data_IF_024626679694
#
_entry.id   IF_024626679694
#
_cell.length_a   1.000
_cell.length_b   1.000
_cell.length_c   1.000
_cell.angle_alpha   90.00
_cell.angle_beta   90.00
_cell.angle_gamma   90.00
#
_symmetry.space_group_name_H-M   'P 1'
#
loop_
_entity.id
_entity.type
_entity.pdbx_description
1 polymer ?
#
# COMPACT_ATOMS: atom_id res chain seq x y z
N UNK A 1 21.34 14.46 -20.09
CA UNK A 1 22.53 13.39 -19.92
C UNK A 1 21.98 12.37 -19.99
N UNK A 2 21.62 11.00 -21.32
CA UNK A 2 21.78 10.05 -21.43
C UNK A 2 22.12 8.77 -19.98
N UNK A 3 21.06 8.39 -19.72
CA UNK A 3 21.30 7.00 -18.57
C UNK A 3 22.17 6.44 -19.18
N UNK A 4 23.56 6.68 -19.35
CA UNK A 4 24.69 5.04 -19.62
C UNK A 4 25.44 4.70 -18.48
N UNK A 5 24.47 3.36 -18.42
CA UNK A 5 25.23 2.24 -17.78
C UNK A 5 25.20 2.24 -16.00
N UNK A 6 24.24 2.54 -15.05
CA UNK A 6 23.91 1.96 -13.91
C UNK A 6 23.33 0.38 -14.28
N UNK A 7 24.31 -0.66 -13.21
CA UNK A 7 24.37 -1.69 -13.34
C UNK A 7 24.32 -3.13 -14.33
N UNK A 8 25.54 -3.52 -14.23
CA UNK A 8 26.15 -4.66 -15.01
C UNK A 8 25.37 -5.61 -14.00
N UNK A 9 24.58 -6.45 -15.04
CA UNK A 9 23.81 -7.76 -15.35
C UNK A 9 25.00 -8.69 -14.84
N UNK A 10 24.40 -9.60 -13.62
CA UNK A 10 25.10 -10.95 -13.23
C UNK A 10 23.92 -11.92 -13.33
N UNK A 11 23.92 -12.61 -14.44
CA UNK A 11 22.77 -13.85 -14.60
C UNK A 11 22.65 -14.70 -13.26
N UNK A 12 21.30 -15.03 -12.82
CA UNK A 12 21.42 -16.28 -11.56
C UNK A 12 21.77 -17.13 -12.25
N UNK A 13 22.89 -18.11 -12.47
CA UNK A 13 22.85 -19.55 -12.53
C UNK A 13 21.88 -20.75 -12.80
N UNK A 14 21.15 -20.88 -13.56
CA UNK A 14 19.70 -21.58 -13.56
C UNK A 14 18.14 -21.06 -13.58
N UNK A 15 18.63 -20.04 -14.27
CA UNK A 15 17.37 -18.75 -14.48
C UNK A 15 16.19 -19.68 -15.56
N UNK A 16 15.22 -19.44 -15.56
CA UNK A 16 14.46 -19.30 -16.94
C UNK A 16 14.79 -18.33 -17.58
N UNK A 17 15.36 -18.44 -19.33
CA UNK A 17 15.99 -17.69 -20.21
C UNK A 17 14.55 -16.88 -20.90
N UNK A 18 13.49 -17.26 -20.22
CA UNK A 18 12.86 -15.86 -20.95
C UNK A 18 12.89 -14.57 -20.01
N UNK A 19 12.36 -15.07 -18.52
CA UNK A 19 12.28 -14.04 -17.68
C UNK A 19 13.50 -13.18 -17.41
N UNK A 20 14.92 -14.08 -18.28
CA UNK A 20 15.81 -13.19 -17.63
C UNK A 20 16.53 -12.38 -19.40
N UNK A 21 15.52 -12.70 -20.42
CA UNK A 21 15.76 -11.83 -21.27
C UNK A 21 14.63 -10.92 -21.57
N UNK A 22 13.50 -11.08 -20.64
CA UNK A 22 12.21 -9.71 -20.48
C UNK A 22 12.86 -9.21 -18.87
N UNK A 23 13.77 -9.73 -18.32
CA UNK A 23 13.96 -8.65 -17.17
C UNK A 23 15.34 -7.17 -18.19
N UNK A 24 16.29 -8.14 -19.10
CA UNK A 24 17.18 -7.84 -19.77
C UNK A 24 17.02 -6.07 -20.34
N UNK A 25 15.74 -6.61 -21.09
CA UNK A 25 14.92 -5.84 -21.66
C UNK A 25 14.35 -4.37 -20.84
N UNK A 26 14.00 -4.85 -20.40
CA UNK A 26 12.97 -4.19 -19.11
C UNK A 26 13.97 -3.19 -18.39
N UNK A 27 15.29 -3.80 -18.07
CA UNK A 27 16.33 -2.90 -17.73
C UNK A 27 16.88 -2.13 -18.65
N UNK A 28 16.76 -3.03 -20.13
CA UNK A 28 17.62 -1.35 -21.00
C UNK A 28 16.65 -0.04 -21.41
N UNK A 29 15.30 -0.41 -20.93
CA UNK A 29 14.22 0.95 -20.61
C UNK A 29 14.98 2.03 -19.80
N UNK A 30 15.66 1.62 -18.46
CA UNK A 30 16.40 2.79 -17.98
C UNK A 30 16.01 2.56 -16.45
N UNK A 31 14.74 1.56 -16.03
CA UNK A 31 14.57 1.87 -14.70
C UNK A 31 15.79 0.94 -14.24
N UNK A 32 15.98 1.70 -12.70
CA UNK A 32 17.27 1.66 -11.39
C UNK A 32 17.29 -0.16 -10.90
N UNK A 33 15.77 -0.65 -11.34
CA UNK A 33 15.68 -2.04 -11.09
C UNK A 33 15.00 -2.54 -11.46
N UNK A 34 14.86 -3.99 -11.58
CA UNK A 34 13.31 -4.91 -11.96
C UNK A 34 13.69 -5.87 -10.91
N UNK A 35 12.23 -6.75 -10.45
CA UNK A 35 11.72 -7.96 -9.81
C UNK A 35 10.16 -8.22 -10.44
N UNK A 36 10.68 -9.74 -10.84
CA UNK A 36 9.71 -10.10 -11.36
C UNK A 36 9.40 -11.82 -10.12
N UNK A 37 8.30 -12.29 -10.31
CA UNK A 37 7.96 -13.71 -9.81
C UNK A 37 6.66 -14.25 -10.66
N UNK A 38 7.04 -15.17 -11.52
CA UNK A 38 6.08 -16.32 -12.58
C UNK A 38 5.36 -17.33 -11.82
N UNK A 39 4.25 -17.66 -11.51
CA UNK A 39 3.69 -18.86 -11.42
C UNK A 39 3.06 -18.81 -10.02
N UNK A 40 2.97 -20.03 -9.94
CA UNK A 40 1.27 -20.39 -9.08
C UNK A 40 2.01 -22.27 -8.01
N UNK A 41 1.73 -21.66 -6.84
CA UNK A 41 2.06 -23.19 -5.67
C UNK A 41 3.45 -23.44 -5.96
N UNK A 42 3.91 -24.79 -6.28
CA UNK A 42 4.88 -25.08 -6.06
C UNK A 42 5.93 -24.68 -7.56
N UNK A 43 5.51 -24.18 -8.20
CA UNK A 43 6.30 -23.66 -9.97
C UNK A 43 6.20 -22.29 -9.35
N UNK A 44 7.33 -21.83 -9.02
CA UNK A 44 7.39 -20.43 -9.15
C UNK A 44 8.98 -20.01 -9.54
N UNK A 45 9.12 -19.02 -10.50
CA UNK A 45 10.10 -18.51 -11.02
C UNK A 45 10.17 -17.23 -10.62
N UNK A 46 11.73 -16.62 -9.58
CA UNK A 46 11.98 -15.54 -9.82
C UNK A 46 12.73 -14.75 -10.42
N UNK A 47 12.69 -13.75 -10.61
CA UNK A 47 13.90 -12.49 -11.39
C UNK A 47 14.28 -11.47 -10.97
N UNK A 48 15.30 -11.15 -10.70
CA UNK A 48 15.51 -9.37 -10.13
C UNK A 48 17.08 -8.76 -11.13
N UNK A 49 17.09 -7.44 -11.25
CA UNK A 49 18.12 -7.00 -11.85
C UNK A 49 18.43 -5.60 -11.15
N UNK A 50 19.29 -4.98 -11.51
CA UNK A 50 19.56 -3.98 -11.25
C UNK A 50 19.86 -3.46 -9.97
N UNK A 51 19.31 -2.52 -9.52
CA UNK A 51 19.42 -1.67 -7.85
C UNK A 51 17.90 -1.27 -7.55
N UNK A 52 18.27 -1.69 -6.06
CA UNK A 52 16.98 -1.38 -5.73
C UNK A 52 17.49 -0.15 -4.31
N UNK A 53 18.66 -0.14 -4.03
CA UNK A 53 18.71 1.70 -3.84
C UNK A 53 19.87 1.78 -4.41
N UNK A 54 20.10 2.98 -5.31
CA UNK A 54 21.34 3.34 -6.05
C UNK A 54 22.44 4.52 -5.48
N UNK A 55 21.72 4.81 -4.36
CA UNK A 55 22.27 5.34 -3.14
C UNK A 55 23.38 4.46 -2.80
N UNK A 56 22.93 3.34 -2.41
CA UNK A 56 24.33 2.98 -1.67
C UNK A 56 24.21 1.42 -2.23
N UNK A 57 24.10 1.59 -3.75
CA UNK A 57 24.06 0.42 -4.18
C UNK A 57 24.13 -0.93 -4.16
N UNK A 58 22.73 -0.78 -3.28
CA UNK A 58 21.99 -2.24 -2.62
C UNK A 58 20.87 -2.76 -4.11
N UNK A 59 22.10 -4.13 -4.17
CA UNK A 59 21.18 -4.86 -5.51
C UNK A 59 19.27 -5.36 -4.98
N UNK A 60 18.72 -5.18 -5.97
CA UNK A 60 17.31 -5.42 -6.64
C UNK A 60 17.60 -7.00 -6.31
N UNK A 61 16.17 -7.59 -4.72
CA UNK A 61 15.82 -8.92 -5.18
C UNK A 61 14.49 -9.19 -5.38
N UNK A 62 14.29 -10.10 -5.73
CA UNK A 62 12.27 -10.47 -6.40
C UNK A 62 12.26 -10.80 -5.41
N UNK A 63 12.43 -10.51 -3.93
CA UNK A 63 11.47 -10.38 -2.64
C UNK A 63 11.29 -9.42 -1.93
N UNK A 64 12.25 -7.87 -2.48
CA UNK A 64 11.87 -6.36 -2.32
C UNK A 64 10.62 -6.46 -2.52
N UNK A 65 10.50 -5.28 -1.43
CA UNK A 65 8.97 -4.79 -1.06
C UNK A 65 9.01 -3.68 -1.65
N UNK A 66 7.92 -3.33 -2.61
CA UNK A 66 7.60 -1.72 -3.11
C UNK A 66 6.15 -1.22 -3.02
N UNK A 67 5.75 0.17 -3.26
CA UNK A 67 4.51 0.54 -3.38
C UNK A 67 3.85 0.11 -4.56
N UNK A 68 2.61 -1.00 -4.13
CA UNK A 68 1.76 -1.51 -4.93
C UNK A 68 1.16 -0.58 -6.05
N UNK A 69 1.04 1.09 -6.09
CA UNK A 69 0.25 2.02 -6.45
C UNK A 69 -1.15 1.66 -7.19
N UNK A 70 -1.41 1.98 -8.01
CA UNK A 70 -2.37 1.61 -8.32
C UNK A 70 -3.55 0.11 -8.40
N UNK A 71 -2.69 -0.43 -7.79
CA UNK A 71 -2.97 -1.89 -7.38
C UNK A 71 -3.71 -2.02 -6.37
N UNK A 72 -3.46 -0.81 -5.44
CA UNK A 72 -4.69 -1.03 -4.17
C UNK A 72 -5.83 -0.77 -4.70
N UNK A 73 -6.41 -0.09 -5.82
CA UNK A 73 -7.38 -0.21 -6.41
C UNK A 73 -8.58 -1.34 -6.32
N UNK A 74 -7.83 -2.29 -6.84
CA UNK A 74 -8.32 -4.00 -6.62
C UNK A 74 -8.55 -4.37 -5.27
N UNK A 75 -7.72 -4.15 -4.70
CA UNK A 75 -8.12 -4.12 -2.64
C UNK A 75 -9.16 -3.40 -2.46
N UNK A 76 -9.54 -2.37 -2.74
CA UNK A 76 -10.19 -1.26 -2.31
C UNK A 76 -11.79 -1.67 -3.09
N UNK A 77 -11.75 -1.93 -4.26
CA UNK A 77 -12.81 -2.70 -4.82
C UNK A 77 -13.73 -3.77 -4.66
N UNK A 78 -12.48 -4.98 -4.09
CA UNK A 78 -12.65 -5.90 -2.93
C UNK A 78 -13.58 -6.02 -1.85
N UNK A 79 -13.37 -4.68 -1.17
CA UNK A 79 -13.69 -4.29 0.00
C UNK A 79 -15.17 -3.22 -0.07
N UNK A 80 -15.21 -2.78 -1.28
CA UNK A 80 -16.69 -2.35 -1.52
C UNK A 80 -17.77 -2.99 -2.47
N UNK A 81 -16.81 -4.12 -3.51
CA UNK A 81 -17.80 -5.26 -3.58
C UNK A 81 -18.25 -6.66 -2.32
N UNK A 82 -17.72 -6.68 -1.21
CA UNK A 82 -17.98 -7.31 0.60
C UNK A 82 -18.68 -6.07 1.25
N UNK A 83 -18.74 -5.46 0.99
CA UNK A 83 -20.13 -4.37 1.19
C UNK A 83 -21.58 -4.70 0.64
N UNK A 84 -21.44 -5.08 -0.70
CA UNK A 84 -22.38 -5.53 -1.78
C UNK A 84 -23.25 -6.43 -1.39
N UNK A 85 -22.31 -7.72 -1.06
CA UNK A 85 -22.59 -8.91 -0.38
C UNK A 85 -23.57 -8.72 0.46
N UNK A 86 -23.31 -7.83 1.60
CA UNK A 86 -23.87 -7.66 2.76
C UNK A 86 -24.88 -6.92 2.68
N UNK A 87 -25.26 -5.89 1.64
CA UNK A 87 -26.44 -5.36 1.35
C UNK A 87 -25.90 -3.43 2.13
N UNK A 88 -25.11 -3.52 2.19
CA UNK A 88 -24.63 -2.33 3.02
C UNK A 88 -24.52 -0.93 1.64
N UNK A 89 -23.82 -1.34 0.79
CA UNK A 89 -23.10 -1.00 -0.43
C UNK A 89 -24.37 -1.35 -1.87
N UNK A 90 -25.07 -0.55 -2.90
CA UNK A 90 -25.60 -0.56 -3.70
C UNK A 90 -24.90 -0.09 -4.63
N UNK A 91 -24.64 -0.71 -5.95
CA UNK A 91 -23.35 -0.32 -7.07
C UNK A 91 -24.38 1.16 -7.70
N UNK A 92 -26.04 0.72 -7.83
CA UNK A 92 -25.96 1.77 -8.56
C UNK A 92 -27.16 2.73 -7.46
N UNK A 93 -27.00 2.95 -6.73
CA UNK A 93 -27.44 4.16 -5.57
C UNK A 93 -26.50 5.04 -6.29
N UNK A 94 -26.86 6.36 -5.87
CA UNK A 94 -26.29 7.51 -6.33
C UNK A 94 -25.15 7.61 -5.12
N UNK A 95 -23.98 8.32 -5.56
CA UNK A 95 -22.83 8.88 -4.15
C UNK A 95 -23.44 9.20 -3.18
N UNK A 96 -24.20 10.68 -3.36
CA UNK A 96 -25.08 11.43 -2.53
C UNK A 96 -25.48 10.27 -1.67
N UNK A 97 -26.43 9.00 -1.59
CA UNK A 97 -26.55 8.94 -0.74
C UNK A 97 -25.71 8.16 0.52
N UNK A 98 -24.44 8.22 0.33
CA UNK A 98 -23.55 7.92 1.26
C UNK A 98 -22.53 9.35 1.61
N UNK A 99 -22.16 10.12 0.75
CA UNK A 99 -21.02 11.23 0.83
C UNK A 99 -22.55 12.07 0.56
N UNK A 100 -23.27 12.65 1.30
CA UNK A 100 -24.47 13.44 0.94
C UNK A 100 -23.29 15.14 1.59
N UNK A 101 -23.44 15.64 0.04
CA UNK A 101 -23.23 17.08 -0.13
C UNK A 101 -21.45 17.00 -0.45
N UNK A 102 -20.77 16.18 -0.50
CA UNK A 102 -19.58 16.57 -1.01
C UNK A 102 -19.27 16.60 -2.51
N UNK A 103 -19.81 15.58 -3.37
CA UNK A 103 -19.46 15.23 -4.59
C UNK A 103 -20.64 16.08 -5.65
N UNK A 104 -19.46 17.11 -6.20
CA UNK A 104 -20.57 17.77 -7.00
C UNK A 104 -21.56 16.62 -8.33
N UNK A 105 -22.79 17.11 -8.47
CA UNK A 105 -23.52 16.29 -9.30
C UNK A 105 -23.31 14.83 -9.04
N UNK A 106 -23.44 14.34 -7.56
CA UNK A 106 -23.19 13.10 -6.87
C UNK A 106 -24.65 12.33 -6.82
N UNK A 107 -25.65 12.99 -6.99
CA UNK A 107 -26.84 12.52 -7.58
C UNK A 107 -26.81 11.63 -8.37
N UNK A 108 -26.21 11.91 -9.33
CA UNK A 108 -26.46 11.38 -10.67
C UNK A 108 -24.87 10.61 -10.65
N UNK A 109 -24.40 10.37 -9.76
CA UNK A 109 -22.75 9.43 -9.96
C UNK A 109 -22.83 8.64 -8.94
N UNK A 110 -22.91 6.89 -9.86
CA UNK A 110 -23.16 5.70 -8.83
C UNK A 110 -22.06 5.32 -8.34
N UNK A 111 -22.09 4.40 -7.31
CA UNK A 111 -20.73 3.97 -7.08
C UNK A 111 -20.48 2.62 -7.91
N UNK A 112 -20.79 2.26 -8.55
CA UNK A 112 -20.33 1.65 -10.11
C UNK A 112 -19.56 2.20 -10.62
N UNK A 113 -19.92 3.62 -11.24
CA UNK A 113 -19.83 4.59 -12.34
C UNK A 113 -18.01 4.97 -11.57
N UNK A 114 -18.28 4.98 -9.87
CA UNK A 114 -16.99 5.09 -9.49
C UNK A 114 -16.02 3.98 -9.77
N UNK A 115 -16.24 2.53 -9.56
CA UNK A 115 -15.16 1.44 -9.93
C UNK A 115 -14.80 1.45 -11.11
N UNK A 116 -15.76 1.59 -11.93
CA UNK A 116 -15.48 1.19 -13.37
C UNK A 116 -15.08 1.98 -14.21
N UNK A 117 -14.74 3.82 -13.35
CA UNK A 117 -14.54 5.22 -14.46
C UNK A 117 -15.07 5.69 -15.01
N UNK A 118 -16.06 5.51 -14.77
CA UNK A 118 -17.34 6.22 -15.64
C UNK A 118 -17.88 7.18 -15.45
N UNK A 119 -17.44 7.90 -14.02
CA UNK A 119 -18.35 9.31 -13.49
C UNK A 119 -18.23 10.31 -13.93
N UNK A 120 -16.92 10.39 -14.68
CA UNK A 120 -16.94 11.83 -15.26
C UNK A 120 -15.68 12.90 -14.57
N UNK A 121 -15.71 12.26 -12.81
CA UNK A 121 -15.15 13.27 -12.43
C UNK A 121 -13.48 13.49 -12.89
N UNK A 122 -12.90 14.77 -12.73
CA UNK A 122 -11.40 14.96 -13.21
C UNK A 122 -10.78 14.36 -11.93
N UNK A 123 -9.27 13.78 -12.36
CA UNK A 123 -8.70 13.10 -11.54
C UNK A 123 -7.67 14.05 -10.79
N UNK A 124 -7.65 14.06 -9.33
CA UNK A 124 -6.71 15.14 -8.86
C UNK A 124 -5.39 14.96 -9.64
N UNK A 125 -4.73 14.06 -10.05
CA UNK A 125 -3.28 13.82 -10.52
C UNK A 125 -3.29 14.40 -11.92
N UNK A 126 -4.43 14.49 -12.56
CA UNK A 126 -4.21 15.19 -13.64
C UNK A 126 -3.70 17.09 -13.55
N UNK A 127 -4.01 17.50 -12.55
CA UNK A 127 -3.78 18.44 -11.99
C UNK A 127 -2.18 19.32 -11.90
N UNK A 128 -1.68 19.89 -12.62
CA UNK A 128 -0.17 19.96 -12.72
C UNK A 128 0.52 20.42 -11.35
N UNK A 129 -0.11 21.66 -10.78
CA UNK A 129 0.48 22.20 -9.70
C UNK A 129 0.32 21.63 -8.87
N UNK A 130 -0.37 20.11 -8.66
CA UNK A 130 -0.85 19.21 -7.74
C UNK A 130 0.35 18.50 -7.80
N UNK A 131 0.79 18.05 -9.29
CA UNK A 131 1.37 17.05 -9.40
C UNK A 131 3.12 17.88 -9.20
N UNK A 132 3.58 19.23 -9.25
CA UNK A 132 4.56 19.89 -9.20
C UNK A 132 4.53 20.13 -7.58
N UNK A 133 3.64 20.00 -6.58
CA UNK A 133 3.68 20.36 -5.33
C UNK A 133 4.06 18.71 -4.44
N UNK A 134 3.79 17.61 -4.99
CA UNK A 134 3.54 16.38 -4.59
C UNK A 134 5.24 15.93 -5.31
N UNK A 135 5.82 16.90 -5.51
CA UNK A 135 6.98 16.02 -6.71
C UNK A 135 8.10 17.01 -5.86
N UNK A 136 8.21 18.86 -5.30
CA UNK A 136 9.04 19.15 -4.16
C UNK A 136 8.79 19.11 -2.47
N UNK A 137 7.56 18.20 -2.12
CA UNK A 137 7.42 17.79 -1.35
C UNK A 137 6.61 16.55 -1.00
N UNK A 138 7.88 15.24 -1.34
CA UNK A 138 7.23 14.07 -1.40
C UNK A 138 6.93 13.55 -0.05
N UNK A 139 6.85 13.67 0.79
CA UNK A 139 6.76 13.93 2.43
C UNK A 139 5.76 14.53 3.05
N UNK A 140 4.89 15.42 2.40
CA UNK A 140 3.35 16.22 2.86
C UNK A 140 2.59 14.84 2.31
N UNK A 141 1.61 14.91 3.66
CA UNK A 141 0.48 14.05 3.81
C UNK A 141 -0.84 14.88 3.03
N UNK A 142 -1.50 14.29 2.37
CA UNK A 142 -2.70 14.96 1.39
C UNK A 142 -3.92 14.33 2.22
N UNK A 143 -4.79 14.90 3.01
CA UNK A 143 -6.10 14.64 3.35
C UNK A 143 -6.95 14.57 2.16
N UNK A 144 -8.04 13.48 1.96
CA UNK A 144 -8.89 13.68 1.11
C UNK A 144 -9.57 14.61 1.00
N UNK A 145 -10.28 15.87 1.99
CA UNK A 145 -10.64 17.10 1.42
C UNK A 145 -9.81 17.75 0.48
N UNK A 146 -8.19 17.38 0.80
CA UNK A 146 -7.58 18.65 -0.07
C UNK A 146 -7.35 17.71 -1.47
N UNK A 147 -7.57 16.64 -1.60
CA UNK A 147 -7.60 15.84 -2.95
C UNK A 147 -8.82 16.05 -3.95
N UNK A 148 -9.66 16.24 -3.10
CA UNK A 148 -11.27 16.64 -3.51
C UNK A 148 -11.98 18.08 -3.84
N UNK A 149 -10.16 18.50 -3.27
CA UNK A 149 -10.63 19.81 -3.74
C UNK A 149 -10.10 20.40 -4.86
N UNK A 150 -9.02 19.88 -4.99
CA UNK A 150 -7.99 19.85 -6.49
C UNK A 150 -8.77 19.18 -7.75
N UNK A 151 -9.55 18.29 -7.13
CA UNK A 151 -10.67 17.43 -8.45
C UNK A 151 -11.85 18.46 -8.74
N UNK A 152 -12.24 19.06 -7.70
CA UNK A 152 -13.67 19.68 -8.31
C UNK A 152 -13.36 21.46 -8.35
N UNK A 153 -12.05 22.17 -8.56
CA UNK A 153 -11.57 23.07 -8.98
C UNK A 153 -11.85 23.05 -10.82
N UNK A 154 -11.99 21.77 -11.05
CA UNK A 154 -11.80 21.15 -12.56
C UNK A 154 -13.67 21.01 -13.05
N UNK A 155 -13.74 20.84 -14.45
CA UNK A 155 -14.78 20.63 -14.57
C UNK A 155 -14.46 19.59 -14.93
N UNK A 156 -15.73 18.38 -14.92
CA UNK A 156 -16.35 16.90 -15.22
C UNK A 156 -15.78 16.81 -16.81
N UNK A 157 -14.91 15.81 -16.68
CA UNK A 157 -14.15 15.68 -18.27
C UNK A 157 -15.55 15.09 -18.97
N UNK A 158 -16.55 14.65 -18.79
CA UNK A 158 -17.90 14.30 -19.31
C UNK A 158 -18.60 14.12 -18.63
N UNK A 159 -20.33 13.81 -19.25
CA UNK A 159 -21.69 13.35 -18.08
C UNK A 159 -21.88 11.73 -17.63
N UNK A 160 -22.11 12.12 -16.58
CA UNK A 160 -21.58 10.85 -15.65
C UNK A 160 -22.23 9.22 -16.56
N UNK A 161 -21.80 8.02 -16.78
CA UNK A 161 -22.24 7.41 -17.60
C UNK A 161 -21.97 7.27 -19.03
N UNK A 162 -21.63 8.36 -19.93
CA UNK A 162 -21.05 8.64 -21.39
C UNK A 162 -19.61 8.71 -21.37
N UNK A 163 -19.25 8.48 -20.73
CA UNK A 163 -17.68 8.08 -21.00
C UNK A 163 -16.76 7.36 -20.31
N UNK A 164 -15.51 7.06 -20.31
CA UNK A 164 -14.80 6.07 -19.77
C UNK A 164 -13.47 7.65 -19.55
N UNK A 165 -12.48 7.43 -18.45
CA UNK A 165 -12.05 8.47 -18.26
C UNK A 165 -11.12 7.78 -16.54
N UNK A 166 -9.89 7.69 -16.59
CA UNK A 166 -9.39 6.82 -15.15
C UNK A 166 -9.09 8.09 -14.74
N UNK A 167 -9.58 7.74 -13.51
CA UNK A 167 -9.75 8.82 -12.22
C UNK A 167 -9.63 8.09 -10.46
N UNK A 168 -8.26 9.01 -9.93
CA UNK A 168 -7.60 8.48 -9.16
C UNK A 168 -9.00 8.97 -7.59
N UNK A 169 -9.47 10.19 -8.16
CA UNK A 169 -10.87 10.87 -7.24
C UNK A 169 -11.66 9.84 -7.29
N UNK A 170 -12.22 8.90 -8.21
CA UNK A 170 -13.17 7.82 -8.10
C UNK A 170 -12.82 7.06 -6.74
N UNK A 171 -11.60 6.45 -6.42
CA UNK A 171 -11.27 5.40 -5.49
C UNK A 171 -10.97 6.11 -3.99
N UNK A 172 -10.46 7.43 -4.12
CA UNK A 172 -10.24 8.53 -2.69
C UNK A 172 -11.92 8.33 -2.71
N UNK A 173 -12.42 8.58 -3.24
CA UNK A 173 -14.57 8.69 -2.92
C UNK A 173 -14.89 7.13 -2.62
N UNK A 174 -14.85 6.10 -3.07
CA UNK A 174 -14.63 4.59 -2.40
C UNK A 174 -14.25 4.52 -1.13
N UNK A 175 -12.87 5.14 -1.14
CA UNK A 175 -12.53 4.88 0.40
C UNK A 175 -13.23 5.82 1.47
N UNK A 176 -13.78 6.79 0.90
CA UNK A 176 -14.49 7.43 2.17
C UNK A 176 -15.90 6.61 2.25
N UNK A 177 -16.55 6.32 1.52
CA UNK A 177 -17.95 5.71 1.51
C UNK A 177 -17.83 4.26 2.26
N UNK A 178 -16.52 3.48 1.70
CA UNK A 178 -15.94 2.29 2.86
C UNK A 178 -16.16 2.45 4.43
N UNK A 179 -15.14 3.99 4.58
CA UNK A 179 -14.98 3.87 6.10
C UNK A 179 -16.06 4.60 6.40
N UNK A 180 -16.82 5.03 5.73
CA UNK A 180 -18.18 6.16 6.75
C UNK A 180 -18.98 4.92 6.87
N UNK A 181 -19.16 3.75 6.06
CA UNK A 181 -20.39 2.79 6.31
C UNK A 181 -19.90 1.78 7.05
N UNK A 182 -18.50 1.44 7.25
CA UNK A 182 -18.18 0.80 8.56
C UNK A 182 -17.01 1.02 9.82
N UNK A 183 -16.93 2.47 9.75
CA UNK A 183 -16.60 3.31 10.87
C UNK A 183 -15.01 2.44 11.11
N UNK A 184 -14.31 1.89 10.07
CA UNK A 184 -13.05 1.71 9.90
C UNK A 184 -12.12 2.50 8.59
N UNK A 185 -10.80 2.32 8.85
CA UNK A 185 -10.12 3.19 7.77
C UNK A 185 -9.45 1.79 6.97
N UNK A 186 -9.17 2.25 5.79
CA UNK A 186 -9.16 1.12 4.73
C UNK A 186 -7.50 0.47 4.99
N UNK A 187 -6.61 1.08 5.74
CA UNK A 187 -5.04 -0.12 6.60
C UNK A 187 -6.33 -1.12 6.83
N UNK A 188 -6.87 -0.90 8.59
CA UNK A 188 -7.83 -1.97 8.70
C UNK A 188 -8.61 -2.71 8.16
N UNK A 189 -9.21 -2.51 7.69
CA UNK A 189 -10.15 -2.92 6.53
C UNK A 189 -9.12 -4.03 5.71
N UNK A 190 -8.44 -3.41 4.86
CA UNK A 190 -7.50 -4.71 3.92
C UNK A 190 -6.43 -5.17 4.90
N UNK A 191 -6.26 -5.33 6.11
CA UNK A 191 -5.70 -5.98 7.06
C UNK A 191 -6.58 -7.41 7.52
N UNK A 192 -7.79 -6.94 7.74
CA UNK A 192 -8.37 -7.50 8.12
C UNK A 192 -9.36 -8.57 7.80
N UNK A 193 -9.68 -8.26 6.65
CA UNK A 193 -10.55 -8.42 5.29
C UNK A 193 -10.01 -8.99 3.98
N UNK A 194 -8.60 -8.85 3.77
CA UNK A 194 -7.42 -9.35 2.84
C UNK A 194 -6.57 -9.97 3.17
N UNK A 195 -5.97 -9.62 3.73
CA UNK A 195 -4.31 -9.58 4.09
C UNK A 195 -4.39 -10.62 5.47
N UNK A 196 -4.50 -10.66 6.39
CA UNK A 196 -5.03 -11.99 6.79
C UNK A 196 -5.05 -12.84 6.66
N UNK A 197 -6.81 -12.39 5.93
CA UNK A 197 -7.13 -14.24 5.59
C UNK A 197 -6.57 -14.88 4.62
N UNK A 198 -5.80 -14.37 3.58
CA UNK A 198 -5.11 -14.74 2.29
C UNK A 198 -3.34 -14.81 2.90
N UNK A 199 -3.19 -15.07 4.04
CA UNK A 199 -1.88 -15.32 4.93
C UNK A 199 -0.84 -14.04 4.04
N UNK A 200 -1.26 -12.58 3.36
CA UNK A 200 -0.61 -11.95 2.82
C UNK A 200 0.48 -11.05 3.39
N UNK A 201 1.28 -11.53 4.45
CA UNK A 201 2.60 -10.95 5.81
C UNK A 201 3.04 -9.92 5.50
N UNK A 202 3.67 -9.40 3.97
CA UNK A 202 3.97 -8.22 3.41
C UNK A 202 3.12 -7.26 2.32
N UNK A 203 1.80 -7.69 2.88
CA UNK A 203 1.16 -6.93 2.23
C UNK A 203 0.11 -6.08 2.83
N UNK A 204 0.24 -4.72 3.22
CA UNK A 204 -0.40 -3.66 4.23
C UNK A 204 -0.56 -2.04 3.60
N UNK A 205 -1.14 -1.12 4.64
CA UNK A 205 -0.44 0.25 4.22
C UNK A 205 0.31 1.06 4.69
N UNK A 206 1.26 1.51 4.40
CA UNK A 206 2.50 2.52 5.21
C UNK A 206 1.78 3.27 5.73
N UNK A 207 2.40 3.74 7.07
CA UNK A 207 2.34 4.95 8.01
C UNK A 207 2.86 6.60 6.68
N UNK A 208 2.22 6.78 5.91
CA UNK A 208 2.59 7.77 5.03
C UNK A 208 3.96 8.80 5.56
N UNK A 209 4.47 8.92 6.85
CA UNK A 209 5.10 9.52 7.83
C UNK A 209 6.33 8.39 7.79
N UNK A 210 6.26 7.17 7.68
CA UNK A 210 7.35 6.50 7.63
C UNK A 210 8.37 6.37 6.20
N UNK A 211 9.58 7.14 6.59
CA UNK A 211 10.34 6.70 6.20
C UNK A 211 11.05 5.30 5.18
N UNK A 212 10.64 4.97 4.68
CA UNK A 212 10.86 3.19 4.23
C UNK A 212 11.99 2.97 3.51
N UNK A 213 12.76 2.52 4.78
CA UNK A 213 14.12 2.27 4.70
C UNK A 213 14.70 0.99 5.58
N UNK A 214 13.77 0.36 5.76
CA UNK A 214 13.62 -1.16 5.74
C UNK A 214 14.65 -2.08 5.10
N UNK A 215 14.89 -3.39 5.87
CA UNK A 215 15.86 -3.87 4.94
C UNK A 215 14.97 -4.59 3.95
N UNK A 216 15.36 -4.84 2.40
CA UNK A 216 14.40 -5.04 1.43
C UNK A 216 13.12 -4.35 0.96
N UNK A 217 13.15 -3.35 0.75
CA UNK A 217 12.68 -2.25 0.66
C UNK A 217 13.05 -1.69 -0.95
N UNK A 218 12.18 -1.66 -2.15
CA UNK A 218 12.78 -0.91 -3.00
C UNK A 218 12.43 0.42 -3.13
N UNK A 219 13.78 1.39 -3.52
CA UNK A 219 13.41 2.51 -3.29
C UNK A 219 12.82 3.33 -4.68
N UNK A 220 11.60 4.35 -4.94
CA UNK A 220 11.15 5.04 -5.78
C UNK A 220 11.75 6.03 -6.36
N UNK A 221 12.18 6.22 -8.05
CA UNK A 221 12.67 7.52 -8.37
C UNK A 221 11.67 8.09 -9.32
N UNK A 222 11.77 9.45 -9.19
CA UNK A 222 10.80 9.74 -10.60
C UNK A 222 11.57 10.70 -11.32
N UNK A 223 11.00 11.41 -12.42
CA UNK A 223 11.94 11.64 -13.38
C UNK A 223 13.02 12.54 -13.50
N UNK A 224 13.99 12.94 -13.16
CA UNK A 224 14.56 14.33 -13.20
C UNK A 224 15.17 14.10 -11.36
N UNK A 225 15.02 13.07 -10.50
CA UNK A 225 15.32 12.70 -9.09
C UNK A 225 17.10 12.53 -9.72
N UNK A 226 18.16 13.32 -8.74
CA UNK A 226 19.36 12.91 -9.22
C UNK A 226 19.74 11.94 -8.56
N UNK A 227 19.95 10.76 -9.56
CA UNK A 227 20.93 9.38 -9.04
C UNK A 227 21.21 9.25 -7.11
N UNK A 228 20.89 10.23 -6.42
CA UNK A 228 21.64 10.23 -5.05
C UNK A 228 20.84 10.57 -4.21
N UNK A 229 19.44 11.06 -4.63
CA UNK A 229 18.30 10.73 -3.72
C UNK A 229 17.22 10.32 -4.01
N UNK A 230 16.77 9.88 -3.15
CA UNK A 230 15.67 8.72 -3.69
C UNK A 230 14.49 9.73 -3.30
N UNK A 231 13.17 9.11 -4.88
CA UNK A 231 12.34 9.75 -4.36
C UNK A 231 11.49 8.85 -3.04
N UNK A 232 11.53 9.61 -2.10
CA UNK A 232 10.71 9.25 -0.99
C UNK A 232 9.56 9.31 -1.10
N UNK A 233 8.75 8.33 -1.71
CA UNK A 233 7.09 8.46 -2.43
C UNK A 233 7.11 9.50 -3.33
N UNK A 234 6.78 9.54 -4.51
CA UNK A 234 6.24 10.61 -5.88
C UNK A 234 5.04 10.39 -5.15
N UNK A 235 4.04 9.95 -4.38
CA UNK A 235 2.69 10.08 -4.33
C UNK A 235 2.37 10.43 -3.22
N UNK A 236 1.06 11.06 -3.06
CA UNK A 236 0.71 11.42 -2.06
C UNK A 236 0.19 10.75 -1.00
N UNK A 237 0.80 10.99 -0.06
CA UNK A 237 0.41 10.12 1.55
C UNK A 237 -1.63 10.65 1.48
N UNK A 238 -1.80 9.96 0.60
CA UNK A 238 -3.23 9.86 0.66
C UNK A 238 -3.41 8.26 1.43
N UNK A 239 -4.32 7.83 2.43
CA UNK A 239 -5.03 6.57 2.83
C UNK A 239 -4.88 5.57 1.77
N UNK A 240 -4.84 5.66 0.33
CA UNK A 240 -4.84 5.15 -0.73
C UNK A 240 -3.46 4.38 -1.17
N UNK A 241 -2.71 4.43 -0.73
CA UNK A 241 -1.60 3.93 -0.78
C UNK A 241 -0.96 2.78 -0.15
N UNK A 242 -1.49 1.29 -0.33
CA UNK A 242 -0.47 0.36 -0.01
C UNK A 242 0.94 0.29 -0.02
N UNK A 243 1.66 0.44 0.90
CA UNK A 243 3.21 0.14 0.84
C UNK A 243 3.43 -0.39 1.99
N UNK A 244 4.64 -1.01 2.10
CA UNK A 244 5.50 -2.06 2.93
C UNK A 244 6.39 -1.66 4.04
N UNK A 245 6.11 -1.33 4.89
CA UNK A 245 7.56 -1.15 6.05
C UNK A 245 7.35 -2.22 6.77
N UNK A 246 8.00 -3.02 7.37
CA UNK A 246 8.09 -4.05 8.27
C UNK A 246 7.67 -3.68 9.84
N UNK A 247 6.86 -4.40 10.29
CA UNK A 247 6.46 -4.43 12.05
C UNK A 247 7.21 -3.96 12.45
N UNK A 248 7.47 -2.61 12.93
CA UNK A 248 8.28 -2.09 14.32
C UNK A 248 8.57 -3.01 15.37
N UNK A 249 9.34 -3.68 16.22
CA UNK A 249 10.13 -4.43 17.65
C UNK A 249 8.31 -4.03 18.24
N UNK A 250 7.64 -4.87 18.64
CA UNK A 250 6.75 -5.39 19.32
C UNK A 250 7.71 -4.99 20.56
N UNK A 251 7.60 -4.31 21.27
CA UNK A 251 8.40 -4.25 22.97
C UNK A 251 7.77 -5.55 23.55
N UNK A 252 8.45 -6.75 24.21
CA UNK A 252 7.15 -7.99 24.53
C UNK A 252 6.98 -7.30 25.73
N UNK A 253 5.66 -7.72 26.36
CA UNK A 253 5.44 -7.72 27.63
C UNK A 253 6.09 -7.55 28.65
N UNK A 254 6.01 -7.35 29.61
CA UNK A 254 7.15 -7.21 31.15
C UNK A 254 6.97 -8.77 31.60
N UNK A 255 8.03 -9.67 31.26
CA UNK A 255 7.73 -10.67 31.98
C UNK A 255 8.18 -10.57 33.67
N UNK A 256 6.73 -10.80 33.79
CA UNK A 256 6.19 -11.11 35.15
C UNK A 256 7.04 -12.58 35.48
N UNK A 257 8.66 -12.62 35.68
CA UNK A 257 9.37 -13.63 36.13
C UNK A 257 8.66 -14.02 37.95
N UNK A 258 8.51 -15.29 38.23
CA UNK A 258 7.86 -15.37 39.44
C UNK A 258 9.02 -16.13 40.30
N UNK A 259 9.30 -15.28 41.66
CA UNK A 259 10.51 -16.20 42.51
C UNK A 259 11.54 -15.06 43.10
N UNK A 260 11.73 -14.24 43.75
CA UNK A 260 12.02 -14.15 44.90
C UNK A 260 11.56 -14.41 46.23
N UNK A 261 12.21 -15.61 46.78
CA UNK A 261 12.07 -15.82 48.72
C UNK A 261 12.61 -15.22 49.48
N UNK A 262 12.30 -14.47 50.35
CA UNK A 262 12.99 -13.83 51.57
C UNK A 262 13.78 -14.62 52.41
N UNK A 263 14.77 -14.37 52.95
CA UNK A 263 15.49 -15.04 54.32
C UNK A 263 14.84 -15.27 55.13
N UNK A 264 15.24 -16.42 55.79
CA UNK A 264 14.29 -16.26 57.37
C UNK A 264 14.15 -15.79 58.60
N UNK A 265 13.62 -15.40 59.33
CA UNK A 265 13.34 -15.69 61.22
C UNK A 265 12.17 -15.91 62.02
N UNK A 266 11.72 -16.64 62.65
CA UNK A 266 12.39 -17.98 63.78
C UNK A 266 10.96 -18.39 64.04
N UNK A 267 11.65 -19.63 64.56
CA UNK A 267 10.73 -19.82 65.92
C UNK A 267 9.32 -20.30 65.70
N UNK A 268 9.01 -21.57 65.43
CA UNK A 268 8.70 -22.44 66.28
C UNK A 268 8.00 -23.98 65.58
N UNK A 269 8.78 -25.13 66.12
CA UNK A 269 8.29 -26.97 65.81
C UNK A 269 6.72 -27.10 66.04
N UNK A 270 6.77 -27.97 65.23
CA UNK A 270 5.61 -29.29 65.61
C UNK A 270 6.16 -29.78 64.44
N UNK A 271 5.66 -31.49 64.85
CA UNK A 271 6.90 -32.71 64.05
C UNK A 271 5.28 -33.46 63.92
N UNK A 272 5.01 -34.56 62.49
CA UNK A 272 4.69 -34.87 61.68
C UNK A 272 3.84 -36.08 61.62
N UNK A 273 3.08 -36.45 60.81
CA UNK A 273 2.75 -37.58 59.73
C UNK A 273 2.24 -38.68 61.02
N UNK A 274 0.89 -39.24 60.54
CA UNK A 274 0.83 -41.07 59.56
C UNK A 274 0.12 -41.43 59.06
N UNK A 275 0.15 -42.30 58.03
CA UNK A 275 -0.76 -43.33 57.00
C UNK A 275 -2.35 -43.78 57.57
N UNK A 276 -3.03 -44.11 56.19
CA UNK A 276 -3.49 -45.26 56.69
C UNK A 276 -4.65 -45.14 56.06
N UNK A 277 -5.11 -46.04 54.68
CA UNK A 277 -6.33 -46.43 53.68
C UNK A 277 -7.32 -45.51 53.48
#
# INVERSE_FOLDING_TARGET
>A
MPWTTVGQWAAQRGGNPVLEDVARRMMAVGPPGYAARVGAGPRVTRTAAGLADISTGRRMAARDQFEAGSNTKTFTAVLALQLVDRGQLRLDAPVSRYLPQVVPNGRNITVRMLLNHTSGLFSYTGDEAFMAGLASDPQRVWTEAELLAVAFAHEPNFAPGTGWSYSNTNYTLLGMIIEKLTGKGLPELVRQRIAAPLGLRHTYFADPRAVHTGPGYAHGYGPGSPARSPATSTRPPGRSAAGAAPPGPSSPPPTTSPGSSPPCCGASCSRPSSSGR
#
